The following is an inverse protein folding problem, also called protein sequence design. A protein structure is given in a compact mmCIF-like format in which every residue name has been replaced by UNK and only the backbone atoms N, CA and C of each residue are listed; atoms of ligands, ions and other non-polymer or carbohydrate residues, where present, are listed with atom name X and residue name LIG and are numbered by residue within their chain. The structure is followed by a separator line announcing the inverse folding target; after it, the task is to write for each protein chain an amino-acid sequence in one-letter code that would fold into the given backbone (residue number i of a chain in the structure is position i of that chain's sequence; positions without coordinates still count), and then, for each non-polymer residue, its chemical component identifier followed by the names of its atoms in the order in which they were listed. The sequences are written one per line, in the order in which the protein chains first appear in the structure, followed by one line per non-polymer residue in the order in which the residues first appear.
data_IF_140396572733
#
_entry.id   IF_140396572733
#
_cell.length_a   1.000
_cell.length_b   1.000
_cell.length_c   1.000
_cell.angle_alpha   90.00
_cell.angle_beta   90.00
_cell.angle_gamma   90.00
#
_symmetry.space_group_name_H-M   'P 1'
#
loop_
_entity.id
_entity.type
_entity.pdbx_description
1 polymer ?
#
# COMPACT_ATOMS: atom_id res chain seq x y z
N UNK A 1 1.26 0.47 -10.05
CA UNK A 1 0.66 1.17 -9.27
C UNK A 1 -0.07 1.91 -9.99
N UNK A 2 -0.17 2.27 -11.55
CA UNK A 2 -0.80 3.00 -12.55
C UNK A 2 -2.09 2.81 -12.53
N UNK A 3 -2.50 1.37 -12.54
CA UNK A 3 -4.02 0.58 -12.78
C UNK A 3 -4.38 1.37 -11.34
N UNK A 4 -4.09 1.87 -9.69
CA UNK A 4 -4.92 2.22 -9.26
C UNK A 4 -5.06 3.47 -8.92
N UNK A 5 -4.62 4.34 -9.59
CA UNK A 5 -4.37 5.76 -9.83
C UNK A 5 -6.24 5.63 -10.98
N UNK A 6 -5.75 4.92 -12.46
CA UNK A 6 -6.60 5.07 -13.51
C UNK A 6 -7.84 4.83 -12.91
N UNK A 7 -8.24 3.61 -11.82
CA UNK A 7 -9.51 3.35 -11.41
C UNK A 7 -9.89 4.08 -10.43
N UNK A 8 -9.53 4.76 -9.34
CA UNK A 8 -10.10 5.90 -8.58
C UNK A 8 -10.18 7.22 -9.42
N UNK A 9 -9.27 7.75 -10.20
CA UNK A 9 -9.54 8.81 -11.23
C UNK A 9 -11.12 8.84 -12.07
N UNK A 10 -11.40 7.09 -12.69
CA UNK A 10 -12.43 6.42 -13.20
C UNK A 10 -13.93 6.98 -12.27
N UNK A 11 -13.36 6.74 -11.19
CA UNK A 11 -14.28 6.61 -9.81
C UNK A 11 -14.82 8.02 -9.30
N UNK A 12 -13.75 9.27 -10.12
CA UNK A 12 -13.60 10.11 -9.30
C UNK A 12 -13.63 10.58 -8.00
N UNK A 13 -12.64 9.71 -7.31
CA UNK A 13 -11.82 9.52 -6.10
C UNK A 13 -10.58 10.20 -5.91
N UNK A 14 -10.28 11.27 -5.10
CA UNK A 14 -9.52 12.20 -4.99
C UNK A 14 -7.80 11.41 -3.86
N UNK A 15 -7.12 11.47 -5.05
CA UNK A 15 -5.98 10.90 -4.12
C UNK A 15 -4.97 11.70 -4.55
N UNK A 16 -3.44 11.07 -3.89
CA UNK A 16 -2.03 11.82 -4.38
C UNK A 16 -1.39 10.54 -4.71
N UNK A 17 -0.57 10.73 -5.45
CA UNK A 17 0.83 9.69 -5.42
C UNK A 17 1.99 10.20 -4.96
N UNK A 18 2.34 9.14 -4.15
CA UNK A 18 3.86 9.30 -4.27
C UNK A 18 5.21 8.26 -4.01
N UNK A 19 6.37 8.39 -4.28
CA UNK A 19 7.10 7.14 -4.20
C UNK A 19 8.47 7.59 -3.22
N UNK A 20 8.04 6.71 -2.09
CA UNK A 20 8.84 6.66 -1.08
C UNK A 20 9.81 5.04 -0.82
N UNK A 21 10.34 5.39 0.47
CA UNK A 21 11.18 4.09 0.40
C UNK A 21 11.29 3.58 1.99
N UNK A 22 10.70 2.14 2.33
CA UNK A 22 10.74 2.17 3.52
C UNK A 22 12.66 2.20 4.04
N UNK A 23 13.25 1.24 2.99
CA UNK A 23 15.07 1.22 3.35
C UNK A 23 15.62 2.16 3.12
N UNK A 24 15.00 2.87 2.34
CA UNK A 24 16.12 4.16 1.88
C UNK A 24 15.41 5.82 2.35
N UNK A 25 14.43 5.50 2.74
CA UNK A 25 13.91 6.92 3.37
C UNK A 25 12.91 6.67 4.60
N UNK A 26 13.37 6.44 5.58
CA UNK A 26 12.45 5.31 6.92
C UNK A 26 11.52 6.72 7.04
N UNK A 27 12.65 7.32 7.76
CA UNK A 27 11.25 8.87 8.27
C UNK A 27 10.60 9.26 7.45
N UNK A 28 11.17 9.70 5.91
CA UNK A 28 10.22 10.29 5.29
C UNK A 28 8.54 9.54 4.99
N UNK A 29 8.36 7.80 5.08
CA UNK A 29 7.63 7.32 4.90
C UNK A 29 6.79 7.25 6.53
N UNK A 30 7.55 7.19 7.81
CA UNK A 30 6.96 7.19 8.76
C UNK A 30 6.31 8.63 8.70
N UNK A 31 6.71 10.08 8.71
CA UNK A 31 6.13 11.42 8.61
C UNK A 31 4.77 11.49 7.50
N UNK A 32 5.15 10.92 7.14
CA UNK A 32 4.15 10.65 5.88
C UNK A 32 2.79 9.68 6.30
N UNK A 33 3.28 8.92 7.22
CA UNK A 33 2.08 7.94 7.59
C UNK A 33 1.34 8.51 8.92
N UNK A 34 1.91 9.35 9.64
CA UNK A 34 1.56 10.05 10.76
C UNK A 34 1.21 10.97 10.38
N UNK A 35 1.29 11.82 9.54
CA UNK A 35 0.27 12.81 9.29
C UNK A 35 -0.90 12.35 7.88
N UNK A 36 -0.94 11.79 7.65
CA UNK A 36 -2.09 11.15 6.57
C UNK A 36 -3.21 11.77 7.33
N UNK A 37 -3.87 11.28 8.06
CA UNK A 37 -4.94 11.32 8.38
C UNK A 37 -5.56 12.90 8.75
N UNK A 38 -4.31 13.61 9.17
CA UNK A 38 -4.40 15.39 9.38
C UNK A 38 -4.73 16.08 8.08
N UNK A 39 -3.87 15.51 6.72
CA UNK A 39 -4.12 16.13 5.47
C UNK A 39 -5.45 15.31 4.70
N UNK A 40 -6.43 14.84 6.10
CA UNK A 40 -7.42 14.19 5.42
C UNK A 40 -7.51 12.80 4.28
N UNK A 41 -6.21 12.11 4.60
CA UNK A 41 -6.44 10.60 3.94
C UNK A 41 -7.40 10.14 4.24
N UNK A 42 -7.81 8.73 3.99
CA UNK A 42 -9.16 7.89 4.35
C UNK A 42 -8.65 6.44 4.59
N UNK A 43 -7.77 6.31 3.31
CA UNK A 43 -7.28 4.52 3.01
C UNK A 43 -5.69 5.07 2.28
N UNK A 44 -4.62 4.17 2.70
CA UNK A 44 -3.55 4.54 2.06
C UNK A 44 -3.60 2.87 1.07
N UNK A 45 -2.89 3.22 0.08
CA UNK A 45 -2.10 2.29 -0.79
C UNK A 45 -1.03 2.40 -1.02
N UNK A 46 -0.35 0.61 -0.95
CA UNK A 46 1.13 1.05 -0.86
C UNK A 46 1.55 -0.01 -1.79
N UNK A 47 2.44 -0.30 -2.79
CA UNK A 47 3.07 -0.76 -3.36
C UNK A 47 4.36 -1.31 -3.07
N UNK A 48 4.66 -2.37 -3.10
CA UNK A 48 6.81 -2.72 -3.09
C UNK A 48 6.81 -4.19 -3.13
N UNK A 49 7.76 -4.41 -3.76
CA UNK A 49 8.31 -6.01 -4.04
C UNK A 49 9.56 -6.05 -3.21
N UNK A 50 10.13 -7.75 -3.40
CA UNK A 50 11.29 -8.09 -3.08
C UNK A 50 11.16 -8.21 -1.22
N UNK A 51 11.77 -7.79 -0.77
CA UNK A 51 11.42 -8.25 0.83
C UNK A 51 10.23 -6.61 1.25
N UNK A 52 9.15 -6.44 0.58
CA UNK A 52 8.33 -5.59 0.47
C UNK A 52 7.70 -4.70 1.95
N UNK A 53 8.65 -4.27 2.65
CA UNK A 53 8.20 -3.72 3.95
C UNK A 53 7.13 -2.53 4.06
N UNK A 54 7.11 -1.67 3.09
CA UNK A 54 6.47 -0.69 2.94
C UNK A 54 5.08 -0.55 3.74
N UNK A 55 4.17 -1.56 2.94
CA UNK A 55 3.34 -1.29 3.55
C UNK A 55 2.65 -1.75 5.47
N UNK A 56 3.77 -2.67 5.53
CA UNK A 56 3.83 -2.83 6.63
C UNK A 56 4.23 -1.85 7.84
N UNK A 57 5.72 -0.61 7.32
CA UNK A 57 6.18 0.40 8.18
C UNK A 57 5.12 0.73 8.37
N UNK A 58 4.09 1.48 6.83
CA UNK A 58 3.06 2.32 6.90
C UNK A 58 1.71 2.27 7.70
N UNK A 59 1.30 1.08 7.81
CA UNK A 59 0.52 0.38 8.89
C UNK A 59 0.82 0.56 10.53
N UNK A 60 2.33 0.35 10.72
CA UNK A 60 2.36 0.34 11.85
C UNK A 60 2.61 2.04 12.54
N UNK A 61 2.40 3.17 11.50
CA UNK A 61 2.46 4.11 12.16
C UNK A 61 1.05 5.20 11.56
N UNK A 62 0.12 4.55 11.39
CA UNK A 62 -0.79 5.20 11.30
C UNK A 62 -2.12 4.14 11.35
N UNK A 63 -3.44 5.17 11.98
CA UNK A 63 -4.66 4.57 12.21
C UNK A 63 -5.56 4.28 11.55
N UNK A 64 -4.84 4.26 9.98
CA UNK A 64 -5.68 4.58 8.68
C UNK A 64 -5.79 3.20 7.94
N UNK A 65 -6.65 2.20 7.24
CA UNK A 65 -6.89 0.88 6.58
C UNK A 65 -5.37 1.92 6.05
N UNK A 66 -4.51 0.12 5.83
CA UNK A 66 -3.65 0.24 4.67
C UNK A 66 -3.73 -0.87 4.01
N UNK A 67 -3.64 -0.66 2.47
CA UNK A 67 -3.89 -1.84 1.89
C UNK A 67 -2.51 -2.28 0.90
N UNK A 68 -2.14 -3.44 0.99
CA UNK A 68 -0.65 -3.76 0.47
C UNK A 68 -0.73 -4.28 -0.59
N UNK A 69 -0.20 -4.01 -1.91
CA UNK A 69 -0.01 -4.82 -3.55
C UNK A 69 1.26 -5.13 -3.53
N UNK A 70 1.69 -6.58 -2.99
CA UNK A 70 2.41 -7.05 -3.85
C UNK A 70 3.18 -6.70 -4.98
N UNK A 71 4.49 -6.24 -5.67
CA UNK A 71 4.70 -6.13 -6.77
C UNK A 71 5.69 -7.33 -7.15
N UNK A 72 6.00 -7.68 -8.58
CA UNK A 72 6.90 -8.69 -9.13
C UNK A 72 8.03 -7.50 -9.14
N UNK A 73 9.26 -8.34 -8.70
CA UNK A 73 10.62 -7.85 -9.10
C UNK A 73 11.02 -8.88 -10.21
N UNK A 74 11.70 -8.02 -11.37
CA UNK A 74 12.86 -8.79 -12.15
C UNK A 74 13.91 -9.75 -11.44
N UNK A 75 14.53 -9.10 -10.29
CA UNK A 75 15.57 -9.28 -9.71
C UNK A 75 15.07 -10.11 -8.36
N UNK A 76 13.68 -10.27 -8.30
CA UNK A 76 13.16 -11.81 -7.73
C UNK A 76 13.30 -13.37 -8.57
N UNK A 77 13.22 -14.49 -7.59
CA UNK A 77 13.09 -15.69 -8.47
C UNK A 77 11.36 -16.34 -8.67
N UNK A 78 11.43 -15.51 -7.43
CA UNK A 78 10.09 -16.00 -6.73
C UNK A 78 8.64 -15.89 -7.06
N UNK A 79 8.84 -14.88 -8.49
CA UNK A 79 7.64 -14.34 -9.18
C UNK A 79 6.69 -13.63 -8.10
N UNK A 80 7.21 -12.81 -7.25
CA UNK A 80 5.35 -11.76 -6.03
C UNK A 80 5.81 -12.53 -5.14
N UNK A 81 5.96 -13.81 -4.71
CA UNK A 81 5.47 -14.77 -3.72
C UNK A 81 6.61 -14.21 -2.42
N UNK A 82 7.67 -13.85 -2.88
CA UNK A 82 8.45 -13.19 -1.92
C UNK A 82 7.64 -11.87 -1.20
N UNK A 83 6.99 -10.82 -1.82
CA UNK A 83 6.59 -9.70 -1.67
C UNK A 83 5.44 -9.79 -1.36
N UNK A 84 4.58 -11.21 -1.44
CA UNK A 84 2.74 -11.48 -1.01
C UNK A 84 3.25 -12.08 -0.12
N UNK A 85 3.74 -13.08 0.65
CA UNK A 85 4.67 -13.21 1.75
C UNK A 85 4.82 -11.94 3.07
N UNK A 86 6.23 -11.41 2.23
CA UNK A 86 6.21 -10.36 3.19
C UNK A 86 5.06 -9.23 3.38
N UNK A 87 3.74 -9.07 2.88
CA UNK A 87 3.07 -7.83 2.71
C UNK A 87 2.14 -8.48 3.89
N UNK A 88 2.06 -10.32 3.67
CA UNK A 88 0.28 -10.36 4.11
C UNK A 88 0.57 -11.13 5.56
N UNK A 89 1.51 -11.26 5.95
CA UNK A 89 1.92 -11.88 7.20
C UNK A 89 2.51 -11.25 8.81
N UNK A 90 1.82 -10.25 8.53
CA UNK A 90 1.19 -9.50 9.68
C UNK A 90 1.41 -9.89 10.97
N UNK A 91 2.19 -9.57 12.23
CA UNK A 91 1.56 -9.94 13.62
C UNK A 91 0.68 -9.32 14.17
N UNK A 92 -0.13 -10.16 15.01
CA UNK A 92 -1.31 -9.94 15.40
C UNK A 92 -1.16 -7.98 16.04
N UNK A 93 -2.12 -7.21 15.82
CA UNK A 93 -2.09 -5.71 16.25
C UNK A 93 -2.16 -4.75 15.08
N UNK A 94 -1.12 -5.24 14.58
CA UNK A 94 -0.61 -4.30 12.65
C UNK A 94 -1.50 -4.85 11.47
N UNK A 95 -2.50 -5.04 11.25
CA UNK A 95 -3.59 -5.33 10.29
C UNK A 95 -2.37 -4.66 8.79
N UNK A 96 -2.91 -5.05 7.87
CA UNK A 96 -2.50 -4.72 6.14
C UNK A 96 -3.45 -5.37 5.35
N UNK A 97 -4.17 -4.47 4.87
CA UNK A 97 -5.19 -5.65 4.07
C UNK A 97 -4.45 -6.21 2.00
N UNK A 98 -3.98 -7.09 2.22
CA UNK A 98 -2.94 -7.80 0.74
C UNK A 98 -3.84 -7.85 0.08
N UNK A 99 -3.93 -7.26 -1.26
CA UNK A 99 -4.24 -7.74 -2.00
C UNK A 99 -3.67 -8.94 -3.29
N UNK A 100 -3.72 -9.08 -4.80
CA UNK A 100 -2.91 -10.20 -5.15
C UNK A 100 -2.06 -9.41 -6.03
N UNK A 101 -1.17 -10.79 -6.47
CA UNK A 101 0.17 -9.97 -6.87
C UNK A 101 0.32 -8.89 -7.86
N UNK A 102 0.79 -7.50 -8.22
CA UNK A 102 0.64 -6.74 -8.90
C UNK A 102 -0.91 -6.29 -9.36
N UNK A 103 -1.35 -6.61 -8.27
CA UNK A 103 -3.21 -6.11 -8.91
C UNK A 103 -3.53 -4.99 -7.96
N UNK A 104 -2.87 -3.69 -8.89
CA UNK A 104 -3.04 -2.41 -8.42
C UNK A 104 -3.93 -1.97 -7.96
N UNK A 105 -5.00 -2.26 -9.13
CA UNK A 105 -6.55 -2.25 -9.58
C UNK A 105 -7.66 -2.57 -8.76
N UNK A 106 -7.50 -4.02 -8.40
CA UNK A 106 -7.82 -4.06 -6.96
C UNK A 106 -7.82 -3.84 -5.96
N UNK A 107 -6.71 -2.99 -5.35
CA UNK A 107 -6.38 -1.99 -4.09
C UNK A 107 -7.86 -0.87 -4.39
N UNK A 108 -7.16 -0.03 -5.52
CA UNK A 108 -8.61 0.91 -6.00
C UNK A 108 -9.72 0.34 -5.44
N UNK A 109 -10.08 -0.89 -6.13
CA UNK A 109 -11.54 -1.05 -5.87
C UNK A 109 -12.02 -0.98 -4.40
N UNK A 110 -11.04 -1.77 -3.42
CA UNK A 110 -10.89 -2.32 -1.86
C UNK A 110 -11.09 -0.80 -1.71
N UNK A 111 -10.22 0.09 -1.69
CA UNK A 111 -10.26 1.18 -1.18
C UNK A 111 -11.50 2.09 -1.22
N UNK A 112 -11.87 2.05 -2.72
CA UNK A 112 -13.52 2.69 -2.95
C UNK A 112 -14.72 2.20 -1.83
N UNK A 113 -14.29 1.17 -1.55
CA UNK A 113 -15.70 -0.21 -0.93
C UNK A 113 -15.29 0.64 0.30
N UNK A 114 -14.75 0.93 0.98
CA UNK A 114 -13.74 1.18 2.21
C UNK A 114 -14.52 2.54 2.50
N UNK A 115 -14.30 3.37 1.70
CA UNK A 115 -15.06 4.60 1.66
C UNK A 115 -16.17 4.67 1.63
N UNK A 116 -17.15 3.75 0.83
CA UNK A 116 -18.39 3.82 0.32
C UNK A 116 -18.58 4.73 -0.39
N UNK A 117 -17.70 4.66 -1.73
CA UNK A 117 -17.94 5.54 -3.34
C UNK A 117 -17.88 4.55 -4.19
#
# INVERSE_FOLDING_TARGET
MREAVEELEQRGVAHEFEVRSAHRTPDAVTEYARSARERGLRVLICGAGLAAALPGVVAAHTDLPVIGVPLRSSKSVLDGLDALLAIVQMPPGVPVATVGVDNARNAAVLAARILGS
#
